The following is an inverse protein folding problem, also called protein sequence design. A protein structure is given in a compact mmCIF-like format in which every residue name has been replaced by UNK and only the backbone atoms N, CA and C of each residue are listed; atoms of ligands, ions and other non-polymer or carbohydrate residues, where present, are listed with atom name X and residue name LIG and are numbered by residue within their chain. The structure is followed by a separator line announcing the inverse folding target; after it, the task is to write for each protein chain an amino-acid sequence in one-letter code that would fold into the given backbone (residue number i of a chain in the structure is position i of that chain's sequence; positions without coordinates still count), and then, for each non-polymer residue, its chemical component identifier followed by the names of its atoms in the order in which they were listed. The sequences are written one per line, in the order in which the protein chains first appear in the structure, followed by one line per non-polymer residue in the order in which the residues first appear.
data_IF_022799705857
#
_entry.id   IF_022799705857
#
_cell.length_a   1.000
_cell.length_b   1.000
_cell.length_c   1.000
_cell.angle_alpha   90.00
_cell.angle_beta   90.00
_cell.angle_gamma   90.00
#
_symmetry.space_group_name_H-M   'P 1'
#
loop_
_entity.id
_entity.type
_entity.pdbx_description
1 polymer ?
#
# COMPACT_ATOMS: atom_id res chain seq x y z
N UNK A 1 -27.87 -50.77 10.01
CA UNK A 1 -26.74 -51.97 10.51
C UNK A 1 -25.31 -51.20 10.76
N UNK A 2 -24.85 -51.36 11.68
CA UNK A 2 -24.87 -51.77 13.19
C UNK A 2 -24.97 -51.24 14.72
N UNK A 3 -25.52 -51.72 15.71
CA UNK A 3 -25.75 -51.49 17.06
C UNK A 3 -24.38 -51.55 17.58
N UNK A 4 -23.93 -50.96 18.57
CA UNK A 4 -23.40 -51.29 19.70
C UNK A 4 -24.05 -50.63 20.90
N UNK A 5 -25.01 -51.32 21.46
CA UNK A 5 -25.20 -50.25 23.00
C UNK A 5 -24.56 -51.10 24.12
N UNK A 6 -24.19 -50.03 24.83
CA UNK A 6 -23.51 -50.21 26.53
C UNK A 6 -23.90 -49.34 27.55
N UNK A 7 -24.53 -49.82 28.86
CA UNK A 7 -25.55 -49.28 29.54
C UNK A 7 -25.16 -48.48 30.23
N UNK A 8 -26.11 -47.62 30.84
CA UNK A 8 -26.42 -46.94 31.92
C UNK A 8 -25.78 -46.27 32.62
N UNK A 9 -25.49 -45.01 33.08
CA UNK A 9 -26.02 -44.44 34.12
C UNK A 9 -27.02 -43.95 35.00
N UNK A 10 -27.58 -43.75 35.42
CA UNK A 10 -29.11 -42.93 36.37
C UNK A 10 -28.33 -41.63 36.85
N UNK A 11 -29.06 -40.52 36.48
CA UNK A 11 -29.05 -39.78 37.35
C UNK A 11 -29.46 -38.16 36.17
N UNK A 12 -30.68 -37.66 36.72
CA UNK A 12 -31.21 -36.78 36.48
C UNK A 12 -31.86 -36.51 35.01
N UNK A 13 -32.93 -37.29 34.69
CA UNK A 13 -33.61 -36.42 33.55
C UNK A 13 -34.12 -34.63 33.65
N UNK A 14 -32.79 -34.09 33.33
CA UNK A 14 -33.32 -32.48 33.44
C UNK A 14 -33.48 -32.16 31.50
N UNK A 15 -34.60 -31.66 31.41
CA UNK A 15 -35.26 -31.38 30.28
C UNK A 15 -35.00 -31.66 29.15
N UNK A 16 -36.14 -31.85 28.82
CA UNK A 16 -36.65 -31.90 27.37
C UNK A 16 -35.04 -31.70 26.31
N UNK A 17 -35.16 -33.11 25.82
CA UNK A 17 -34.22 -33.17 24.47
C UNK A 17 -34.63 -32.85 23.69
N UNK A 18 -34.28 -31.70 23.12
CA UNK A 18 -35.10 -31.23 21.74
C UNK A 18 -33.94 -31.60 21.06
N UNK A 19 -34.47 -32.26 19.73
CA UNK A 19 -33.62 -32.77 18.55
C UNK A 19 -34.34 -31.77 17.27
N UNK A 20 -33.53 -30.74 16.28
CA UNK A 20 -33.78 -30.14 15.60
C UNK A 20 -33.32 -30.17 14.54
N UNK A 21 -33.91 -31.23 13.93
CA UNK A 21 -33.78 -31.54 12.31
C UNK A 21 -33.34 -30.03 11.44
N UNK A 22 -32.27 -29.82 10.32
CA UNK A 22 -32.17 -29.03 9.57
C UNK A 22 -31.97 -29.88 8.32
N UNK A 23 -33.19 -29.27 7.45
CA UNK A 23 -32.76 -29.79 6.13
C UNK A 23 -31.89 -28.62 5.88
N UNK A 24 -30.12 -29.97 4.87
CA UNK A 24 -29.31 -29.90 4.54
C UNK A 24 -29.76 -29.01 3.45
N UNK A 25 -30.37 -28.77 2.44
CA UNK A 25 -30.10 -28.10 0.86
C UNK A 25 -31.55 -27.49 0.89
N UNK A 26 -31.88 -26.37 0.73
CA UNK A 26 -32.91 -25.60 0.14
C UNK A 26 -32.79 -25.36 -1.59
N UNK A 27 -32.21 -25.91 -2.04
CA UNK A 27 -31.44 -25.52 -3.83
C UNK A 27 -32.78 -25.87 -4.23
N UNK A 28 -33.35 -27.15 -4.43
CA UNK A 28 -35.07 -28.04 -4.57
C UNK A 28 -36.00 -26.90 -4.64
N UNK A 29 -36.16 -25.94 -3.54
CA UNK A 29 -37.16 -25.31 -2.95
C UNK A 29 -37.06 -23.71 -3.72
N UNK A 30 -35.71 -23.06 -4.24
CA UNK A 30 -35.15 -22.55 -5.01
C UNK A 30 -35.53 -22.46 -6.76
N UNK A 31 -35.19 -23.72 -7.01
CA UNK A 31 -35.63 -24.23 -8.13
C UNK A 31 -36.84 -24.02 -8.87
N UNK A 32 -38.47 -24.34 -7.58
CA UNK A 32 -39.46 -24.80 -7.71
C UNK A 32 -39.54 -23.16 -7.77
N UNK A 33 -39.47 -22.25 -7.12
CA UNK A 33 -39.93 -20.61 -7.12
C UNK A 33 -39.60 -19.91 -8.60
N UNK A 34 -37.82 -20.47 -8.85
CA UNK A 34 -37.75 -20.26 -9.96
C UNK A 34 -38.82 -20.39 -11.30
N UNK A 35 -38.91 -21.85 -11.53
CA UNK A 35 -40.39 -22.17 -12.18
C UNK A 35 -41.34 -21.51 -12.36
N UNK A 36 -41.81 -21.10 -11.13
CA UNK A 36 -43.35 -20.85 -10.55
C UNK A 36 -43.40 -19.38 -11.05
N UNK A 37 -42.14 -18.99 -11.10
CA UNK A 37 -41.59 -17.10 -11.59
C UNK A 37 -42.05 -17.23 -13.28
N UNK A 38 -41.53 -18.07 -13.31
CA UNK A 38 -41.10 -17.77 -15.34
C UNK A 38 -42.22 -18.10 -15.90
N UNK A 39 -43.10 -19.21 -15.12
CA UNK A 39 -44.95 -19.45 -15.49
C UNK A 39 -45.76 -17.96 -15.32
N UNK A 40 -45.29 -17.65 -14.15
CA UNK A 40 -46.26 -16.12 -13.52
C UNK A 40 -47.21 -16.69 -12.21
N UNK A 41 -47.20 -17.70 -12.14
CA UNK A 41 -47.79 -18.43 -11.42
C UNK A 41 -47.29 -17.93 -9.59
N UNK A 42 -48.33 -17.56 -9.07
CA UNK A 42 -48.38 -16.58 -7.58
C UNK A 42 -47.66 -15.17 -7.39
N UNK A 43 -46.86 -14.82 -8.85
CA UNK A 43 -46.37 -13.45 -8.80
C UNK A 43 -47.33 -12.26 -8.59
N UNK A 44 -47.21 -11.78 -7.41
CA UNK A 44 -47.71 -10.30 -6.86
C UNK A 44 -46.93 -9.31 -6.94
N UNK A 45 -46.11 -9.12 -7.50
CA UNK A 45 -45.59 -8.29 -8.20
C UNK A 45 -44.64 -8.17 -9.29
N UNK A 46 -44.76 -6.74 -10.17
CA UNK A 46 -43.97 -6.29 -11.35
C UNK A 46 -43.19 -5.52 -11.02
N UNK A 47 -41.58 -5.33 -11.97
CA UNK A 47 -40.84 -4.48 -11.40
C UNK A 47 -40.68 -3.72 -12.95
N UNK A 48 -41.32 -2.65 -13.62
CA UNK A 48 -40.67 -2.25 -14.37
C UNK A 48 -39.54 -1.17 -14.42
N UNK A 49 -38.49 -2.00 -15.23
CA UNK A 49 -36.89 -1.25 -15.52
C UNK A 49 -37.08 0.05 -15.82
N UNK A 50 -36.11 1.13 -16.39
CA UNK A 50 -35.87 2.55 -16.85
C UNK A 50 -36.62 2.26 -18.48
N UNK A 51 -36.17 1.02 -19.44
CA UNK A 51 -36.08 0.63 -20.73
C UNK A 51 -38.19 0.81 -20.97
N UNK A 52 -38.85 0.38 -20.06
CA UNK A 52 -40.03 0.19 -19.86
C UNK A 52 -39.90 -1.19 -19.75
N UNK A 53 -38.97 -2.27 -20.22
CA UNK A 53 -39.13 -3.81 -19.62
C UNK A 53 -39.63 -4.03 -18.19
N UNK A 54 -40.62 -5.55 -18.01
CA UNK A 54 -41.02 -5.96 -16.81
C UNK A 54 -40.94 -6.57 -16.31
N UNK A 55 -40.22 -7.11 -15.25
CA UNK A 55 -39.64 -8.13 -14.79
C UNK A 55 -40.73 -8.72 -13.73
N UNK A 56 -41.39 -10.09 -13.34
CA UNK A 56 -42.22 -10.67 -12.20
C UNK A 56 -41.54 -11.10 -11.26
N UNK A 57 -42.29 -11.00 -10.43
CA UNK A 57 -41.49 -11.67 -8.93
C UNK A 57 -42.47 -12.03 -8.00
N UNK A 58 -42.12 -12.53 -6.50
CA UNK A 58 -42.80 -13.08 -6.11
C UNK A 58 -42.17 -11.61 -4.70
N UNK A 59 -42.48 -10.87 -4.20
CA UNK A 59 -42.43 -9.91 -2.99
C UNK A 59 -42.07 -10.59 -1.74
N UNK A 60 -42.37 -11.97 -1.60
CA UNK A 60 -41.83 -12.59 -0.42
C UNK A 60 -40.55 -12.99 -0.42
N UNK A 61 -40.07 -13.24 -1.39
CA UNK A 61 -38.89 -13.76 -2.23
C UNK A 61 -38.01 -12.38 -2.09
N UNK A 62 -38.40 -11.84 -3.03
CA UNK A 62 -37.47 -10.29 -3.14
C UNK A 62 -36.96 -9.64 -1.56
N UNK A 63 -38.19 -9.95 -0.54
CA UNK A 63 -38.39 -8.79 0.76
C UNK A 63 -37.13 -10.23 1.39
N UNK A 64 -37.03 -11.15 1.69
CA UNK A 64 -36.54 -12.19 2.34
C UNK A 64 -34.93 -11.91 1.79
N UNK A 65 -34.25 -11.81 0.37
CA UNK A 65 -33.12 -11.87 0.19
C UNK A 65 -32.66 -10.38 0.11
N UNK A 66 -33.41 -9.07 0.16
CA UNK A 66 -32.98 -7.92 -0.09
C UNK A 66 -33.47 -6.72 1.08
N UNK A 67 -32.69 -6.08 1.76
CA UNK A 67 -33.18 -5.54 2.93
C UNK A 67 -33.92 -4.29 2.43
N UNK A 68 -33.54 -3.31 1.30
CA UNK A 68 -34.32 -2.34 -0.13
C UNK A 68 -35.82 -3.22 -0.21
N UNK A 69 -36.31 -4.22 -0.67
CA UNK A 69 -37.39 -4.71 -0.82
C UNK A 69 -38.22 -4.62 0.32
N UNK A 70 -37.36 -5.83 1.28
CA UNK A 70 -38.13 -5.76 2.64
C UNK A 70 -38.65 -4.38 2.78
N UNK A 71 -37.57 -3.46 3.30
CA UNK A 71 -38.59 -2.24 3.73
C UNK A 71 -39.61 -1.53 2.72
N UNK A 72 -39.37 -1.12 1.45
CA UNK A 72 -40.54 -0.98 0.49
C UNK A 72 -41.91 -1.65 0.28
N UNK A 73 -42.10 -3.27 1.10
CA UNK A 73 -42.98 -4.14 0.90
C UNK A 73 -43.60 -3.79 2.35
N UNK A 74 -42.78 -3.55 3.51
CA UNK A 74 -43.45 -3.56 4.93
C UNK A 74 -43.71 -2.13 5.53
N UNK A 75 -42.87 -1.09 5.00
CA UNK A 75 -43.00 0.25 5.99
C UNK A 75 -43.84 1.90 4.54
N UNK A 76 -43.37 1.31 3.22
CA UNK A 76 -43.60 2.08 2.36
C UNK A 76 -45.11 1.96 1.49
N UNK A 77 -46.21 2.43 0.69
CA UNK A 77 -46.81 2.80 0.29
C UNK A 77 -46.96 1.65 -1.07
N UNK A 78 -46.02 1.36 -1.38
CA UNK A 78 -45.77 0.31 -2.74
C UNK A 78 -46.09 -1.17 -2.41
N UNK A 79 -46.45 -1.75 -1.08
CA UNK A 79 -46.99 -2.55 -0.63
C UNK A 79 -48.26 -3.40 -1.19
N UNK A 80 -49.14 -1.95 -1.59
CA UNK A 80 -49.86 -2.25 -2.05
C UNK A 80 -50.20 -2.04 -3.26
N UNK A 81 -49.35 -1.82 -4.25
CA UNK A 81 -48.66 -1.69 -5.89
C UNK A 81 -48.56 -2.88 -6.73
N UNK A 82 -49.64 -3.16 -7.66
CA UNK A 82 -48.54 -4.82 -8.16
C UNK A 82 -47.29 -4.38 -9.36
N UNK A 83 -47.50 -2.80 -9.74
CA UNK A 83 -46.61 -2.43 -10.68
C UNK A 83 -45.64 -1.38 -9.88
N UNK A 84 -44.47 -1.80 -10.07
CA UNK A 84 -43.08 -0.53 -9.25
C UNK A 84 -42.31 -0.63 -10.10
N UNK A 85 -42.03 1.23 -10.43
CA UNK A 85 -41.13 1.54 -11.37
C UNK A 85 -39.68 1.87 -11.04
N UNK A 86 -38.78 1.06 -10.98
CA UNK A 86 -37.71 1.01 -10.36
C UNK A 86 -36.45 2.08 -11.15
N UNK A 87 -36.08 2.93 -10.64
CA UNK A 87 -35.02 4.59 -11.36
C UNK A 87 -34.07 3.74 -11.52
N UNK A 88 -33.20 4.20 -12.20
CA UNK A 88 -31.63 4.02 -12.43
C UNK A 88 -31.03 2.26 -12.32
N UNK A 89 -32.15 1.79 -12.79
CA UNK A 89 -31.45 0.50 -13.09
C UNK A 89 -32.38 -0.27 -14.28
N UNK A 90 -31.41 -0.48 -15.12
CA UNK A 90 -31.73 -1.23 -16.72
C UNK A 90 -31.87 -2.67 -16.73
N UNK A 91 -32.92 -2.69 -17.60
CA UNK A 91 -33.57 -4.16 -17.30
C UNK A 91 -32.84 -5.42 -17.60
N UNK A 92 -31.27 -5.39 -18.06
CA UNK A 92 -30.98 -6.46 -17.98
C UNK A 92 -30.28 -6.96 -16.70
N UNK A 93 -29.25 -5.86 -16.00
CA UNK A 93 -28.84 -5.93 -14.51
C UNK A 93 -30.43 -6.29 -13.41
N UNK A 94 -31.39 -5.38 -14.09
CA UNK A 94 -32.42 -6.35 -13.12
C UNK A 94 -32.89 -7.22 -13.05
N UNK A 95 -33.15 -7.86 -14.04
CA UNK A 95 -33.23 -9.51 -14.74
C UNK A 95 -32.03 -10.42 -14.09
N UNK A 96 -30.80 -9.62 -14.07
CA UNK A 96 -29.79 -10.86 -13.44
C UNK A 96 -30.11 -10.98 -11.85
N UNK A 97 -30.10 -9.62 -11.04
CA UNK A 97 -30.13 -9.80 -9.89
C UNK A 97 -31.48 -10.41 -9.64
N UNK A 98 -32.31 -10.07 -9.81
CA UNK A 98 -33.89 -11.02 -9.58
C UNK A 98 -33.15 -12.73 -9.67
N UNK A 99 -33.03 -12.80 -10.71
CA UNK A 99 -32.37 -14.21 -11.02
C UNK A 99 -31.66 -14.94 -9.80
N UNK A 100 -30.43 -14.03 -9.56
CA UNK A 100 -29.92 -14.50 -8.47
C UNK A 100 -30.41 -14.62 -7.53
N UNK A 101 -31.54 -13.90 -6.91
CA UNK A 101 -32.37 -13.81 -5.71
C UNK A 101 -33.53 -15.17 -5.35
N UNK A 102 -33.14 -16.05 -6.72
CA UNK A 102 -33.73 -16.89 -7.15
C UNK A 102 -32.96 -18.25 -6.99
N UNK A 103 -32.02 -18.18 -7.89
CA UNK A 103 -30.72 -19.44 -8.09
C UNK A 103 -29.60 -19.33 -6.71
N UNK A 104 -29.54 -18.17 -6.63
CA UNK A 104 -28.10 -17.85 -5.64
C UNK A 104 -26.92 -18.14 -6.79
N UNK A 105 -27.14 -17.92 -7.91
CA UNK A 105 -25.79 -17.46 -8.88
C UNK A 105 -25.99 -16.50 -9.83
N UNK A 106 -25.03 -16.04 -10.16
CA UNK A 106 -24.72 -14.74 -11.05
C UNK A 106 -23.48 -14.28 -11.65
N UNK A 107 -23.93 -14.12 -13.27
CA UNK A 107 -22.41 -14.33 -14.02
C UNK A 107 -22.12 -13.05 -14.33
N UNK A 108 -21.23 -12.74 -14.16
CA UNK A 108 -20.44 -11.33 -13.88
C UNK A 108 -19.93 -10.99 -15.02
N UNK A 109 -19.56 -10.51 -15.94
CA UNK A 109 -18.48 -10.06 -17.19
C UNK A 109 -18.63 -8.44 -17.26
N UNK A 110 -17.67 -8.40 -18.26
CA UNK A 110 -16.80 -6.79 -18.30
C UNK A 110 -17.87 -5.86 -18.82
N UNK A 111 -18.90 -5.94 -19.79
CA UNK A 111 -20.05 -5.44 -19.84
C UNK A 111 -20.90 -5.23 -19.28
N UNK A 112 -21.69 -6.41 -18.21
CA UNK A 112 -21.97 -5.92 -17.23
C UNK A 112 -22.34 -5.57 -16.06
N UNK A 113 -20.57 -5.69 -15.53
CA UNK A 113 -20.30 -5.49 -14.53
C UNK A 113 -20.60 -3.48 -13.97
N UNK A 114 -20.46 -2.64 -14.98
CA UNK A 114 -20.74 -1.68 -14.87
C UNK A 114 -22.29 -1.18 -14.70
N UNK A 115 -23.41 -1.64 -14.98
CA UNK A 115 -24.68 -1.75 -14.45
C UNK A 115 -24.68 -2.41 -13.25
N UNK A 116 -24.70 -3.44 -13.42
CA UNK A 116 -24.56 -4.41 -12.22
C UNK A 116 -24.09 -4.04 -11.00
N UNK A 117 -23.21 -3.60 -10.53
CA UNK A 117 -22.78 -2.73 -9.47
C UNK A 117 -22.99 -1.47 -9.22
N UNK A 118 -23.91 -0.58 -9.60
CA UNK A 118 -24.62 0.47 -8.84
C UNK A 118 -26.35 -0.38 -8.70
N UNK A 119 -26.97 -0.80 -9.67
CA UNK A 119 -28.55 -1.89 -9.22
C UNK A 119 -27.93 -2.83 -7.74
N UNK A 120 -26.97 -3.35 -7.88
CA UNK A 120 -26.54 -4.08 -6.62
C UNK A 120 -26.29 -3.57 -5.37
N UNK A 121 -25.75 -2.26 -5.53
CA UNK A 121 -25.93 -1.45 -4.10
C UNK A 121 -27.05 -0.49 -3.96
N UNK A 122 -27.79 -0.15 -5.20
CA UNK A 122 -29.52 0.24 -4.51
C UNK A 122 -30.70 -0.31 -4.27
N UNK A 123 -30.30 -1.82 -4.61
CA UNK A 123 -31.08 -3.01 -3.95
C UNK A 123 -30.62 -3.76 -2.63
N UNK A 124 -29.13 -2.86 -2.35
CA UNK A 124 -28.83 -3.64 -0.87
C UNK A 124 -28.53 -4.79 -0.78
N UNK A 125 -28.05 -5.51 -2.09
CA UNK A 125 -27.37 -6.83 -2.43
C UNK A 125 -26.12 -6.94 -2.14
N UNK A 126 -25.75 -7.16 -0.60
CA UNK A 126 -23.86 -6.52 -0.31
C UNK A 126 -23.17 -7.95 -0.75
N UNK A 127 -23.75 -9.26 -1.04
CA UNK A 127 -22.92 -10.37 -2.14
C UNK A 127 -22.79 -10.16 -3.65
N UNK A 128 -23.25 -9.88 -3.88
CA UNK A 128 -23.53 -9.31 -5.30
C UNK A 128 -22.48 -8.00 -5.04
N UNK A 129 -22.37 -7.33 -4.28
CA UNK A 129 -21.40 -5.92 -4.78
C UNK A 129 -20.14 -6.49 -4.34
N UNK A 130 -19.66 -7.04 -3.67
CA UNK A 130 -18.44 -7.66 -3.23
C UNK A 130 -18.39 -8.63 -4.26
N UNK A 131 -18.86 -9.42 -5.05
CA UNK A 131 -18.63 -10.08 -6.03
C UNK A 131 -18.29 -9.02 -7.41
N UNK A 132 -18.89 -8.28 -7.42
CA UNK A 132 -18.80 -7.07 -8.55
C UNK A 132 -17.04 -6.53 -7.98
N UNK A 133 -16.54 -6.34 -6.85
CA UNK A 133 -15.68 -5.44 -6.33
C UNK A 133 -14.40 -6.66 -7.29
N UNK A 134 -14.62 -7.81 -6.19
CA UNK A 134 -13.61 -8.43 -6.53
C UNK A 134 -13.33 -9.05 -8.35
N UNK A 135 -14.39 -8.95 -9.35
CA UNK A 135 -14.27 -9.06 -10.32
C UNK A 135 -13.51 -7.76 -10.91
N UNK A 136 -13.91 -6.61 -10.93
CA UNK A 136 -12.88 -5.68 -10.82
C UNK A 136 -11.75 -5.69 -10.49
N UNK A 137 -11.33 -5.99 -8.91
CA UNK A 137 -9.88 -5.93 -8.85
C UNK A 137 -9.51 -7.24 -9.36
N UNK A 138 -9.66 -8.32 -9.70
CA UNK A 138 -8.84 -8.83 -10.76
C UNK A 138 -8.55 -8.71 -11.73
N UNK A 139 -9.43 -7.78 -12.81
CA UNK A 139 -9.18 -6.75 -14.11
C UNK A 139 -8.65 -5.93 -14.08
N UNK A 140 -8.13 -5.18 -13.01
CA UNK A 140 -7.20 -4.11 -13.13
C UNK A 140 -6.33 -3.95 -14.02
N UNK A 141 -6.22 -2.35 -14.96
CA UNK A 141 -5.03 -2.80 -15.89
C UNK A 141 -4.53 -1.32 -15.67
N UNK A 142 -4.06 -0.59 -16.52
CA UNK A 142 -3.12 0.67 -16.78
C UNK A 142 -4.48 1.39 -17.26
N UNK A 143 -5.15 0.87 -18.58
CA UNK A 143 -6.14 1.54 -19.44
C UNK A 143 -7.28 1.89 -18.57
N UNK A 144 -7.98 0.93 -17.59
CA UNK A 144 -9.09 0.66 -16.80
C UNK A 144 -9.04 1.57 -15.64
N UNK A 145 -7.96 1.66 -15.13
CA UNK A 145 -7.59 1.86 -13.54
C UNK A 145 -8.70 2.71 -13.10
N UNK A 146 -8.51 4.06 -13.36
CA UNK A 146 -9.35 5.43 -13.58
C UNK A 146 -10.29 5.33 -13.61
N UNK A 147 -11.30 4.53 -14.51
CA UNK A 147 -12.58 4.38 -14.71
C UNK A 147 -12.83 3.54 -13.67
N UNK A 148 -12.05 2.58 -13.20
CA UNK A 148 -12.73 1.33 -12.02
C UNK A 148 -12.74 1.91 -10.68
N UNK A 149 -11.63 3.49 -10.73
CA UNK A 149 -11.51 4.52 -9.51
C UNK A 149 -12.38 4.95 -9.67
N UNK A 150 -12.98 5.65 -10.27
CA UNK A 150 -14.57 6.36 -10.36
C UNK A 150 -15.29 5.93 -9.70
N UNK A 151 -15.65 4.25 -10.56
CA UNK A 151 -16.80 3.64 -10.23
C UNK A 151 -16.66 3.33 -8.36
N UNK A 152 -15.69 2.91 -8.14
CA UNK A 152 -15.52 2.35 -6.72
C UNK A 152 -15.82 4.09 -6.25
N UNK A 153 -15.52 5.13 -5.92
CA UNK A 153 -15.63 6.83 -6.18
C UNK A 153 -17.32 6.88 -5.50
N UNK A 154 -17.35 6.75 -6.56
CA UNK A 154 -19.17 6.98 -6.91
C UNK A 154 -20.01 5.95 -5.95
N UNK A 155 -19.56 4.33 -5.68
CA UNK A 155 -20.53 3.47 -5.01
C UNK A 155 -19.48 3.55 -3.89
N UNK A 156 -18.88 4.14 -3.26
CA UNK A 156 -18.11 3.93 -1.94
C UNK A 156 -17.90 2.57 -1.43
N UNK A 157 -17.06 2.15 -2.50
CA UNK A 157 -16.82 0.99 -2.45
C UNK A 157 -15.07 0.67 -1.89
N UNK A 158 -15.02 1.07 -0.35
CA UNK A 158 -13.70 1.52 0.22
C UNK A 158 -12.25 0.41 0.08
N UNK A 159 -12.56 -1.24 0.09
CA UNK A 159 -12.04 -1.92 -0.66
C UNK A 159 -11.00 -1.48 -1.86
N UNK A 160 -12.15 -1.62 -2.74
CA UNK A 160 -12.00 -2.01 -4.38
C UNK A 160 -11.38 -0.22 -4.48
N UNK A 161 -11.45 1.06 -4.43
CA UNK A 161 -11.05 2.12 -3.91
C UNK A 161 -9.64 2.50 -3.66
N UNK A 162 -9.25 1.52 -2.63
CA UNK A 162 -7.63 1.41 -2.06
C UNK A 162 -7.30 0.45 -2.96
N UNK A 163 -7.69 -0.62 -3.52
CA UNK A 163 -6.75 -1.53 -4.05
C UNK A 163 -7.10 -0.80 -5.20
N UNK A 164 -7.75 0.11 -6.23
CA UNK A 164 -7.23 0.99 -7.73
C UNK A 164 -6.38 1.83 -7.31
N UNK A 165 -6.69 2.89 -6.26
CA UNK A 165 -5.42 3.92 -5.76
C UNK A 165 -4.10 3.27 -5.47
N UNK A 166 -3.99 2.07 -4.68
CA UNK A 166 -2.77 1.50 -5.17
C UNK A 166 -2.12 1.22 -6.10
N UNK A 167 -3.26 0.72 -7.17
CA UNK A 167 -2.19 0.55 -8.61
C UNK A 167 -1.97 1.35 -9.24
N UNK A 168 -3.10 2.47 -9.34
CA UNK A 168 -2.54 3.63 -10.18
C UNK A 168 -1.16 4.88 -9.37
N UNK A 169 -0.74 4.14 -7.98
CA UNK A 169 0.36 4.85 -7.83
C UNK A 169 1.49 4.00 -7.84
N UNK A 170 1.35 2.70 -7.76
CA UNK A 170 2.67 1.91 -8.74
C UNK A 170 3.03 2.03 -9.88
N UNK A 171 2.07 1.93 -11.37
CA UNK A 171 1.90 2.30 -12.32
C UNK A 171 2.06 3.35 -12.59
N UNK A 172 1.66 4.83 -11.83
CA UNK A 172 1.65 5.93 -12.40
C UNK A 172 2.38 6.47 -13.99
N UNK A 173 3.18 5.89 -14.08
CA UNK A 173 4.24 6.50 -15.26
C UNK A 173 3.45 5.89 -16.58
N UNK A 174 2.84 5.08 -16.32
CA UNK A 174 2.04 4.00 -17.85
C UNK A 174 0.49 4.67 -17.28
N UNK A 175 0.13 5.43 -16.41
CA UNK A 175 -1.24 5.61 -16.71
C UNK A 175 -1.29 7.20 -17.20
N UNK A 176 -0.57 7.87 -16.78
CA UNK A 176 -0.26 9.87 -17.28
C UNK A 176 0.17 9.47 -18.64
N UNK A 177 -0.13 8.15 -19.27
CA UNK A 177 0.32 8.15 -21.04
C UNK A 177 -1.19 8.58 -21.37
N UNK A 178 -1.97 7.77 -20.70
CA UNK A 178 -3.60 7.66 -21.03
C UNK A 178 -4.19 8.95 -21.10
N UNK A 179 -5.24 8.99 -21.79
CA UNK A 179 -6.55 10.12 -22.16
C UNK A 179 -7.03 10.39 -20.87
N UNK A 180 -7.70 9.06 -20.09
CA UNK A 180 -8.20 8.79 -18.85
C UNK A 180 -7.55 9.41 -18.06
N UNK A 181 -7.15 10.06 -17.35
CA UNK A 181 -6.00 10.66 -16.60
C UNK A 181 -6.76 12.21 -16.62
N UNK A 182 -7.09 12.53 -17.87
CA UNK A 182 -7.31 14.18 -18.10
C UNK A 182 -8.49 14.19 -17.90
N UNK A 183 -9.55 13.20 -17.57
CA UNK A 183 -10.66 13.28 -16.44
C UNK A 183 -10.71 13.30 -15.23
N UNK A 184 -10.06 12.84 -14.65
CA UNK A 184 -9.85 12.93 -13.19
C UNK A 184 -10.01 14.65 -12.92
N UNK A 185 -10.53 14.44 -12.00
CA UNK A 185 -11.08 15.84 -10.67
C UNK A 185 -9.79 16.37 -10.17
N UNK A 186 -9.81 17.64 -9.85
CA UNK A 186 -8.62 18.52 -9.30
C UNK A 186 -8.73 17.90 -7.81
N UNK A 187 -9.24 17.32 -7.37
CA UNK A 187 -8.88 16.66 -5.42
C UNK A 187 -7.99 15.21 -5.98
N UNK A 188 -8.77 14.25 -6.75
CA UNK A 188 -8.13 13.00 -7.23
C UNK A 188 -6.72 13.21 -7.82
N UNK A 189 -6.34 14.39 -8.45
CA UNK A 189 -4.98 14.79 -9.01
C UNK A 189 -4.18 14.91 -7.94
N UNK A 190 -4.70 16.42 -6.58
CA UNK A 190 -3.90 16.41 -5.63
C UNK A 190 -3.77 15.25 -5.02
N UNK A 191 -4.96 14.35 -4.81
CA UNK A 191 -4.59 13.11 -3.86
C UNK A 191 -3.73 12.37 -4.28
N UNK A 192 -3.15 12.56 -5.39
CA UNK A 192 -2.60 11.41 -6.35
C UNK A 192 -1.25 11.68 -6.28
N UNK A 193 -0.85 13.32 -6.38
CA UNK A 193 0.47 13.62 -6.36
C UNK A 193 1.51 14.07 -4.91
N UNK A 194 -0.22 14.22 -3.68
CA UNK A 194 0.46 14.61 -2.48
C UNK A 194 0.95 13.35 -1.90
N UNK A 195 0.93 12.12 -2.80
CA UNK A 195 1.00 10.64 -1.65
C UNK A 195 2.71 10.43 -1.62
N UNK A 196 3.06 10.12 -0.84
CA UNK A 196 4.59 9.70 -0.62
C UNK A 196 5.01 8.37 -1.68
N UNK A 197 3.83 7.44 -1.53
CA UNK A 197 3.52 5.85 -2.09
C UNK A 197 3.80 5.90 -3.39
N UNK A 198 3.80 7.21 -4.73
CA UNK A 198 3.85 7.45 -5.80
C UNK A 198 4.94 6.61 -6.02
N UNK A 199 5.22 5.92 -7.09
CA UNK A 199 6.37 5.34 -8.26
C UNK A 199 6.58 6.08 -9.34
N UNK A 200 7.71 7.11 -9.00
CA UNK A 200 8.03 7.66 -10.36
C UNK A 200 9.15 7.63 -10.66
N UNK A 201 9.35 7.26 -11.78
CA UNK A 201 11.54 7.62 -11.95
C UNK A 201 11.90 9.00 -11.48
N UNK A 202 11.04 9.80 -12.12
CA UNK A 202 11.98 11.40 -11.65
C UNK A 202 10.14 11.86 -11.53
N UNK A 203 10.78 13.29 -10.84
CA UNK A 203 9.81 14.19 -9.97
C UNK A 203 9.73 15.31 -11.74
N UNK A 204 10.25 15.26 -12.29
CA UNK A 204 10.19 15.76 -13.98
C UNK A 204 9.22 15.32 -14.23
N UNK A 205 8.92 13.73 -14.26
CA UNK A 205 7.74 13.23 -14.98
C UNK A 205 6.10 13.42 -14.38
N UNK A 206 6.31 13.58 -12.99
CA UNK A 206 5.43 14.17 -12.37
C UNK A 206 4.79 15.48 -12.71
N UNK A 207 5.74 16.60 -13.13
CA UNK A 207 5.51 17.99 -13.20
C UNK A 207 5.07 17.99 -14.72
N UNK A 208 5.88 17.38 -15.75
CA UNK A 208 4.77 17.01 -17.29
C UNK A 208 3.61 16.08 -17.03
N UNK A 209 3.24 16.01 -16.09
CA UNK A 209 1.95 15.23 -16.44
C UNK A 209 1.01 16.03 -15.71
N UNK A 210 1.41 16.65 -14.61
CA UNK A 210 0.54 18.21 -14.10
C UNK A 210 0.14 18.89 -15.09
N UNK A 211 1.35 19.69 -15.87
CA UNK A 211 1.20 20.00 -17.19
C UNK A 211 0.35 19.92 -17.98
N UNK A 212 0.64 18.37 -18.61
CA UNK A 212 -0.42 18.23 -19.39
C UNK A 212 -2.23 18.36 -19.03
N UNK A 213 -2.20 17.68 -17.99
CA UNK A 213 -3.73 17.87 -17.24
C UNK A 213 -4.13 19.25 -17.22
N UNK A 214 -3.33 20.17 -16.62
CA UNK A 214 -3.63 21.71 -16.67
C UNK A 214 -3.94 22.15 -18.22
N UNK A 215 -3.01 21.91 -19.15
CA UNK A 215 -3.02 22.28 -20.99
C UNK A 215 -4.38 21.95 -21.29
N UNK A 216 -4.83 20.78 -20.81
CA UNK A 216 -6.20 20.15 -21.60
C UNK A 216 -7.47 21.03 -21.27
N UNK A 217 -7.95 21.85 -19.72
CA UNK A 217 -8.83 22.34 -19.95
C UNK A 217 -8.12 23.65 -19.38
N UNK A 218 -7.21 24.60 -20.08
CA UNK A 218 -6.56 25.67 -19.47
C UNK A 218 -7.07 27.09 -19.19
N UNK A 219 -8.83 26.54 -19.48
CA UNK A 219 -10.02 28.04 -18.57
C UNK A 219 -9.91 27.26 -17.47
N UNK A 220 -10.37 27.22 -17.18
CA UNK A 220 -10.91 26.12 -14.99
C UNK A 220 -9.23 25.91 -14.27
N UNK A 221 -8.60 24.97 -15.25
CA UNK A 221 -7.68 24.39 -14.08
C UNK A 221 -6.70 25.30 -14.36
N UNK A 222 -6.08 26.32 -14.60
CA UNK A 222 -5.32 27.88 -14.49
C UNK A 222 -5.27 27.88 -13.17
N UNK A 223 -6.41 28.30 -12.32
CA UNK A 223 -6.84 28.68 -10.62
C UNK A 223 -5.80 27.84 -9.47
N UNK A 224 -5.97 26.36 -10.30
CA UNK A 224 -5.47 25.02 -9.53
C UNK A 224 -4.53 24.65 -9.19
N UNK A 225 -3.71 25.52 -10.27
CA UNK A 225 -1.82 25.29 -10.87
C UNK A 225 -0.85 24.96 -9.47
N UNK A 226 -1.34 26.47 -8.82
CA UNK A 226 -0.28 26.70 -7.35
C UNK A 226 -0.39 25.77 -6.50
N UNK A 227 -1.65 25.14 -6.27
CA UNK A 227 -2.24 24.17 -5.09
C UNK A 227 -1.63 22.60 -5.83
N UNK A 228 -1.85 22.11 -7.04
CA UNK A 228 -1.15 21.38 -7.61
C UNK A 228 0.48 21.40 -7.64
N UNK A 229 1.05 22.09 -7.89
CA UNK A 229 2.56 22.43 -7.69
C UNK A 229 2.79 22.40 -6.37
N UNK A 230 2.14 22.66 -4.90
CA UNK A 230 2.64 22.87 -4.17
C UNK A 230 2.67 21.04 -3.38
N UNK A 231 2.43 20.67 -4.21
CA UNK A 231 3.11 18.63 -4.15
C UNK A 231 4.00 18.27 -5.08
N UNK A 232 4.43 19.29 -6.04
CA UNK A 232 5.46 18.68 -7.16
C UNK A 232 6.49 18.66 -6.32
N UNK A 233 7.86 17.65 -5.92
CA UNK A 233 9.02 18.42 -5.81
C UNK A 233 9.76 18.79 -6.22
N UNK A 234 9.35 19.69 -6.95
CA UNK A 234 10.42 20.63 -7.72
C UNK A 234 12.38 20.27 -6.93
N UNK A 235 12.46 20.99 -5.63
CA UNK A 235 13.79 20.62 -5.37
C UNK A 235 14.55 19.44 -5.96
N UNK A 236 13.64 18.42 -5.53
CA UNK A 236 14.31 17.13 -6.50
C UNK A 236 14.96 16.59 -7.59
N UNK A 237 14.39 17.70 -8.41
CA UNK A 237 14.37 17.90 -10.30
C UNK A 237 16.07 18.57 -10.27
N UNK A 238 16.14 17.73 -11.87
CA UNK A 238 17.81 18.46 -12.05
C UNK A 238 17.81 20.07 -12.08
N UNK A 239 18.60 20.83 -11.99
CA UNK A 239 18.61 22.00 -11.93
C UNK A 239 18.60 22.49 -13.31
N UNK A 240 19.34 21.60 -14.28
CA UNK A 240 20.09 21.46 -15.94
C UNK A 240 17.94 21.96 -16.40
N UNK A 241 17.21 20.72 -16.00
CA UNK A 241 15.71 20.58 -16.58
C UNK A 241 14.91 21.85 -15.96
N UNK A 242 14.97 22.37 -14.49
CA UNK A 242 14.29 23.49 -14.39
C UNK A 242 14.65 24.75 -15.26
N UNK A 243 15.70 24.52 -15.09
CA UNK A 243 16.27 25.93 -16.29
C UNK A 243 15.19 26.08 -17.87
N UNK A 244 15.55 25.02 -18.39
CA UNK A 244 15.32 24.25 -19.59
C UNK A 244 13.91 23.94 -19.90
N UNK A 245 13.31 23.82 -18.82
CA UNK A 245 12.15 23.32 -19.30
C UNK A 245 10.76 24.29 -18.36
N UNK A 246 10.70 24.07 -16.73
CA UNK A 246 9.70 24.20 -15.78
C UNK A 246 9.46 26.12 -15.78
N UNK A 247 11.17 26.86 -16.37
CA UNK A 247 11.34 27.93 -16.31
C UNK A 247 10.61 29.05 -18.02
N UNK A 248 10.61 27.98 -18.81
CA UNK A 248 10.32 28.18 -20.29
C UNK A 248 8.40 28.04 -20.08
N UNK A 249 7.99 27.17 -19.95
CA UNK A 249 6.60 27.25 -19.77
C UNK A 249 5.85 28.23 -19.15
N UNK A 250 4.96 28.86 -20.03
CA UNK A 250 3.84 29.72 -20.08
C UNK A 250 3.60 29.79 -18.77
N UNK A 251 2.78 28.92 -19.02
CA UNK A 251 1.45 28.63 -17.56
C UNK A 251 2.12 29.17 -15.98
N UNK A 252 3.34 29.10 -16.07
CA UNK A 252 4.30 29.25 -14.86
C UNK A 252 4.70 30.39 -14.21
N UNK A 253 5.42 30.95 -15.79
CA UNK A 253 5.48 32.38 -15.63
C UNK A 253 3.99 33.21 -15.10
N UNK A 254 3.17 33.19 -15.88
CA UNK A 254 1.69 33.81 -15.50
C UNK A 254 1.38 33.80 -14.05
N UNK A 255 2.15 33.03 -12.90
CA UNK A 255 1.68 32.87 -11.93
C UNK A 255 3.39 33.02 -10.41
N UNK A 256 2.62 33.97 -9.64
CA UNK A 256 4.05 34.50 -8.63
C UNK A 256 3.92 33.05 -7.36
N UNK A 257 3.23 32.95 -7.34
CA UNK A 257 2.90 31.51 -6.48
C UNK A 257 3.99 30.42 -7.03
N UNK A 258 3.57 30.35 -8.46
CA UNK A 258 4.88 28.53 -8.65
C UNK A 258 6.08 29.64 -8.94
N UNK A 259 6.32 31.21 -9.42
CA UNK A 259 7.65 31.48 -9.18
C UNK A 259 8.10 31.20 -8.00
N UNK A 260 7.83 31.68 -6.97
CA UNK A 260 8.39 31.37 -5.54
C UNK A 260 8.55 29.62 -5.32
N UNK A 261 7.67 28.94 -6.04
CA UNK A 261 9.15 27.30 -5.76
C UNK A 261 9.57 27.24 -6.36
N UNK A 262 10.04 27.72 -7.61
CA UNK A 262 11.30 27.62 -8.24
C UNK A 262 12.24 28.60 -7.36
N UNK A 263 12.19 29.67 -7.11
CA UNK A 263 13.19 29.98 -6.26
C UNK A 263 13.27 29.23 -4.93
N UNK A 264 12.70 28.45 -4.36
CA UNK A 264 12.89 27.75 -3.22
C UNK A 264 13.89 26.55 -3.88
N UNK A 265 13.23 25.91 -4.82
CA UNK A 265 14.14 24.74 -5.29
C UNK A 265 15.72 25.56 -5.70
N UNK A 266 15.47 26.20 -6.27
CA UNK A 266 16.87 27.16 -7.06
C UNK A 266 17.57 27.55 -5.36
N UNK A 267 17.49 27.87 -4.78
CA UNK A 267 17.81 28.15 -3.44
C UNK A 267 18.44 26.82 -2.48
N UNK A 268 17.42 25.84 -2.59
CA UNK A 268 18.22 24.61 -2.47
C UNK A 268 18.80 23.78 -3.15
N UNK A 269 18.83 24.15 -4.16
CA UNK A 269 20.30 23.41 -5.29
C UNK A 269 21.01 24.39 -4.93
N UNK A 270 21.46 25.36 -4.23
CA UNK A 270 22.47 26.98 -4.33
C UNK A 270 23.12 26.14 -2.83
N UNK A 271 22.49 25.74 -1.78
CA UNK A 271 22.75 25.16 -0.50
C UNK A 271 23.51 24.23 -0.24
N UNK A 272 24.59 24.05 -0.27
CA UNK A 272 25.08 22.55 -0.01
C UNK A 272 25.01 21.80 1.52
N UNK A 273 24.79 22.61 2.40
CA UNK A 273 24.38 21.74 3.62
C UNK A 273 23.09 21.66 3.99
N UNK A 274 22.66 20.53 4.39
CA UNK A 274 21.40 20.43 4.49
C UNK A 274 20.75 20.37 6.13
N UNK A 275 21.37 21.10 6.42
CA UNK A 275 21.35 21.13 8.14
C UNK A 275 20.38 22.61 7.89
N UNK A 276 19.78 23.30 6.72
CA UNK A 276 19.04 24.68 6.95
C UNK A 276 18.17 24.35 5.86
N UNK A 277 17.51 23.29 5.01
CA UNK A 277 16.42 23.27 4.08
C UNK A 277 14.92 22.75 5.14
N UNK A 278 14.12 23.70 5.03
CA UNK A 278 12.59 23.48 5.38
C UNK A 278 12.56 22.38 5.26
N UNK A 279 11.59 21.69 6.50
CA UNK A 279 11.03 20.34 6.12
C UNK A 279 9.63 20.40 5.75
N UNK A 280 9.41 20.51 4.45
CA UNK A 280 8.24 20.96 3.85
C UNK A 280 7.98 19.74 2.53
N UNK A 281 7.36 19.24 2.63
CA UNK A 281 6.64 18.29 1.66
C UNK A 281 7.45 17.98 0.13
N UNK A 282 7.60 19.57 -0.60
CA UNK A 282 8.66 19.37 -1.29
C UNK A 282 10.24 19.30 -1.21
N UNK A 283 10.71 18.97 -0.55
CA UNK A 283 12.16 18.63 0.12
C UNK A 283 12.19 17.01 0.43
N UNK A 284 11.10 16.49 0.86
CA UNK A 284 11.21 15.22 1.06
C UNK A 284 11.11 14.30 0.13
N UNK A 285 11.98 12.86 -0.38
CA UNK A 285 11.52 12.33 -1.48
C UNK A 285 10.92 11.29 -1.10
N UNK A 286 10.17 11.26 -2.03
CA UNK A 286 8.91 9.91 -2.61
C UNK A 286 9.34 8.84 -1.82
N UNK A 287 8.85 7.66 -1.09
CA UNK A 287 8.59 6.73 -0.54
C UNK A 287 8.86 5.42 -1.56
N UNK A 288 10.08 5.90 -2.53
CA UNK A 288 10.66 5.28 -3.60
C UNK A 288 12.15 4.96 -3.55
N UNK A 289 12.42 3.89 -3.64
CA UNK A 289 13.92 3.36 -3.52
C UNK A 289 14.09 2.92 -2.13
N UNK A 290 13.84 1.98 -1.47
CA UNK A 290 14.29 0.91 -0.57
C UNK A 290 15.37 -0.35 -0.79
N UNK A 291 16.50 0.27 -1.41
CA UNK A 291 17.98 -0.50 -1.99
C UNK A 291 18.19 -0.99 -0.47
N UNK A 292 18.16 -2.33 -0.62
CA UNK A 292 19.19 -3.33 0.23
C UNK A 292 20.19 -3.29 0.20
N UNK A 293 20.77 -2.55 0.95
CA UNK A 293 22.47 -2.44 0.63
C UNK A 293 22.85 -4.12 1.60
N UNK A 294 23.74 -5.11 0.77
CA UNK A 294 24.82 -6.18 1.36
C UNK A 294 25.95 -5.64 1.63
N UNK A 295 26.72 -5.73 2.24
CA UNK A 295 27.96 -6.07 2.77
C UNK A 295 28.77 -7.81 2.76
N UNK A 296 29.49 -8.13 1.80
CA UNK A 296 29.64 -9.63 1.81
C UNK A 296 30.81 -9.68 1.48
N UNK A 297 31.78 -10.81 1.69
CA UNK A 297 32.57 -11.35 1.22
C UNK A 297 32.43 -12.33 -0.66
N UNK A 298 32.94 -11.81 -1.43
CA UNK A 298 33.37 -12.63 -2.34
C UNK A 298 34.26 -13.79 -1.78
N UNK A 299 33.67 -15.38 -2.65
CA UNK A 299 35.01 -15.99 -2.54
C UNK A 299 35.71 -15.94 -3.59
N UNK A 300 37.48 -16.24 -3.40
CA UNK A 300 38.54 -16.56 -4.20
C UNK A 300 39.42 -15.20 -4.47
N UNK A 301 38.93 -13.90 -4.34
CA UNK A 301 39.79 -12.87 -4.41
C UNK A 301 39.89 -11.42 -3.59
N UNK A 302 39.62 -11.78 -2.28
CA UNK A 302 39.97 -10.83 -1.38
C UNK A 302 40.09 -9.34 -0.77
N UNK A 303 38.86 -8.79 -2.36
CA UNK A 303 38.16 -7.95 -1.99
C UNK A 303 36.59 -8.09 -1.23
N UNK A 304 35.97 -7.50 -0.45
CA UNK A 304 34.94 -6.86 0.04
C UNK A 304 34.26 -5.86 -0.90
N UNK A 305 33.20 -6.30 -1.27
CA UNK A 305 32.46 -5.54 -2.04
C UNK A 305 30.99 -5.51 -1.48
N UNK A 306 30.57 -3.61 -1.27
CA UNK A 306 29.66 -3.57 -1.05
C UNK A 306 29.17 -3.61 -2.06
N UNK A 307 27.45 -4.30 -2.15
CA UNK A 307 26.68 -4.05 -3.28
C UNK A 307 24.86 -3.54 -2.67
N UNK A 308 24.57 -2.80 -3.89
CA UNK A 308 23.27 -2.48 -4.12
C UNK A 308 21.90 -3.51 -4.52
N UNK A 309 21.28 -4.14 -3.83
CA UNK A 309 19.92 -4.68 -4.24
C UNK A 309 18.62 -3.66 -4.91
N UNK A 310 18.63 -3.49 -6.21
CA UNK A 310 17.55 -2.66 -6.09
C UNK A 310 16.24 -3.26 -6.49
N UNK A 311 14.99 -3.54 -5.35
CA UNK A 311 13.99 -4.43 -5.73
C UNK A 311 13.47 -4.49 -7.23
N UNK A 312 13.16 -2.96 -7.19
CA UNK A 312 12.37 -2.33 -8.68
C UNK A 312 12.36 -3.21 -9.98
N UNK A 313 14.06 -3.48 -9.99
CA UNK A 313 14.86 -3.46 -11.40
C UNK A 313 15.07 -4.99 -11.38
N UNK A 314 15.30 -5.69 -9.75
CA UNK A 314 15.66 -7.15 -9.84
C UNK A 314 16.91 -7.14 -10.23
N UNK A 315 18.08 -6.34 -9.47
CA UNK A 315 19.27 -6.18 -10.04
C UNK A 315 20.08 -5.95 -9.10
N UNK A 316 21.37 -6.35 -9.34
CA UNK A 316 22.88 -6.75 -8.01
C UNK A 316 23.64 -4.90 -8.39
N UNK A 317 23.85 -4.27 -8.23
CA UNK A 317 24.84 -2.97 -8.50
C UNK A 317 26.01 -2.73 -7.08
N UNK A 318 27.76 -2.57 -7.99
CA UNK A 318 28.64 -2.29 -7.09
C UNK A 318 28.16 -1.16 -6.09
N UNK A 319 28.52 -1.26 -4.95
CA UNK A 319 28.81 0.23 -4.35
C UNK A 319 29.77 0.23 -3.90
N UNK A 320 30.46 1.84 -2.96
CA UNK A 320 31.74 1.80 -2.81
C UNK A 320 32.47 0.78 -1.69
N UNK A 321 33.63 0.64 -2.29
CA UNK A 321 34.24 -0.12 -1.18
C UNK A 321 35.00 0.73 -0.29
N UNK A 322 35.12 -0.50 0.93
CA UNK A 322 35.06 -0.25 2.36
C UNK A 322 36.53 0.42 2.47
N UNK A 323 37.15 1.17 3.77
CA UNK A 323 38.22 1.81 3.89
C UNK A 323 38.74 0.27 4.45
N UNK A 324 37.89 -0.59 5.51
CA UNK A 324 38.63 -1.50 5.97
C UNK A 324 38.04 -2.71 5.49
N UNK A 325 38.60 -3.88 5.23
CA UNK A 325 38.15 -5.05 4.57
C UNK A 325 38.27 -5.38 6.09
N UNK A 326 36.48 -6.17 6.50
CA UNK A 326 35.95 -6.45 7.23
C UNK A 326 34.96 -7.86 7.01
N UNK A 327 35.30 -8.66 7.97
CA UNK A 327 33.96 -9.78 7.86
C UNK A 327 33.18 -9.62 9.45
N UNK A 328 32.03 -10.39 9.39
CA UNK A 328 30.86 -10.31 10.26
C UNK A 328 30.67 -9.35 11.01
N UNK A 329 31.05 -8.07 9.87
CA UNK A 329 30.71 -6.24 10.37
C UNK A 329 29.16 -6.28 11.05
N UNK A 330 28.89 -5.23 11.91
CA UNK A 330 27.28 -5.03 12.38
C UNK A 330 27.23 -3.93 11.10
N UNK A 331 26.00 -3.94 10.51
CA UNK A 331 25.38 -3.22 9.48
C UNK A 331 24.31 -2.19 10.15
N UNK A 332 23.94 -1.15 10.48
CA UNK A 332 22.86 -0.32 11.06
C UNK A 332 22.80 0.97 10.03
N UNK A 333 21.18 1.06 10.11
CA UNK A 333 21.19 2.71 9.56
C UNK A 333 20.76 3.59 10.53
N UNK A 334 21.38 4.92 10.66
CA UNK A 334 21.12 5.90 11.30
C UNK A 334 20.20 7.23 10.64
N UNK A 335 19.25 7.94 10.92
CA UNK A 335 18.85 8.80 10.21
C UNK A 335 18.65 8.62 9.10
N UNK A 336 17.91 7.44 8.43
CA UNK A 336 17.33 6.91 6.88
C UNK A 336 18.48 6.86 5.94
N UNK A 337 19.65 7.27 6.17
CA UNK A 337 20.78 7.56 4.86
C UNK A 337 22.04 7.15 5.66
N UNK A 338 22.64 7.28 6.74
CA UNK A 338 23.91 7.01 7.51
C UNK A 338 23.60 5.26 7.56
N UNK A 339 24.76 4.77 6.56
CA UNK A 339 24.96 3.56 7.23
C UNK A 339 26.59 3.25 7.62
N UNK A 340 26.21 2.58 9.46
CA UNK A 340 27.35 2.75 9.94
C UNK A 340 27.51 1.09 9.96
N UNK A 341 29.02 0.98 9.68
CA UNK A 341 29.64 -0.31 9.60
C UNK A 341 30.48 -0.69 10.96
N UNK A 342 29.99 -1.41 12.07
CA UNK A 342 30.49 -1.92 13.29
C UNK A 342 31.12 -2.44 13.81
N UNK A 343 32.43 -3.02 14.01
CA UNK A 343 33.36 -3.99 14.34
C UNK A 343 33.78 -4.60 12.97
N UNK A 344 33.94 -5.81 13.83
CA UNK A 344 33.99 -7.63 12.20
C UNK A 344 35.22 -7.68 12.82
N UNK A 345 35.83 -8.31 11.80
CA UNK A 345 37.11 -8.89 12.02
C UNK A 345 38.11 -8.74 10.40
N UNK A 346 39.40 -8.75 10.79
CA UNK A 346 40.07 -8.11 9.40
C UNK A 346 40.75 -9.77 8.68
N UNK A 347 41.73 -9.57 8.31
CA UNK A 347 42.04 -10.38 6.72
C UNK A 347 42.56 -11.68 7.72
N UNK A 348 43.09 -10.98 9.95
CA UNK A 348 44.60 -11.85 10.38
C UNK A 348 43.54 -12.42 11.56
N UNK A 349 42.21 -12.30 11.05
CA UNK A 349 41.37 -12.42 12.22
C UNK A 349 41.02 -11.73 13.57
N UNK A 350 41.61 -10.68 13.60
CA UNK A 350 42.32 -9.82 14.45
C UNK A 350 40.44 -9.07 14.52
N UNK A 351 39.98 -8.89 15.68
CA UNK A 351 38.73 -8.31 15.84
C UNK A 351 39.41 -6.32 15.82
N UNK A 352 38.52 -5.85 15.37
CA UNK A 352 38.28 -4.23 15.41
C UNK A 352 37.56 -3.73 15.94
N UNK A 353 37.97 -2.04 16.70
CA UNK A 353 36.93 -1.29 17.50
C UNK A 353 35.98 -0.29 16.54
N UNK A 354 36.96 0.01 15.35
CA UNK A 354 36.85 0.47 14.18
C UNK A 354 35.71 0.57 13.95
N UNK A 355 35.09 1.92 13.39
CA UNK A 355 33.41 1.70 12.41
C UNK A 355 33.85 3.14 11.66
N UNK A 356 32.96 2.29 10.21
CA UNK A 356 33.06 3.36 9.19
C UNK A 356 31.76 3.83 9.15
N UNK A 357 31.70 4.99 8.64
CA UNK A 357 29.88 5.95 8.24
C UNK A 357 29.71 5.82 6.91
N UNK A 358 28.93 5.23 5.66
CA UNK A 358 28.60 5.66 4.47
C UNK A 358 27.28 6.61 4.47
N UNK A 359 27.49 7.75 3.62
CA UNK A 359 26.18 8.77 3.82
C UNK A 359 25.74 8.48 2.27
N UNK A 360 24.98 7.81 1.68
CA UNK A 360 24.37 7.69 1.00
C UNK A 360 23.43 8.93 0.21
N UNK A 361 23.21 10.23 0.81
CA UNK A 361 22.48 10.99 0.72
C UNK A 361 24.06 12.20 0.12
N UNK A 362 25.35 11.59 0.03
CA UNK A 362 25.88 12.53 -0.85
C UNK A 362 26.20 12.54 -2.66
N UNK A 363 26.29 13.21 -3.46
CA UNK A 363 26.40 12.94 -4.73
C UNK A 363 27.44 11.69 -5.58
N UNK A 364 28.77 11.67 -4.90
CA UNK A 364 29.53 10.37 -4.77
C UNK A 364 29.62 9.53 -3.46
N UNK A 365 28.53 8.55 -2.96
CA UNK A 365 28.90 7.83 -1.62
C UNK A 365 30.58 7.24 -1.63
N UNK A 366 30.82 7.56 -0.50
CA UNK A 366 32.00 6.74 0.07
C UNK A 366 31.80 6.88 1.19
N UNK A 367 32.70 5.52 2.05
CA UNK A 367 32.99 5.18 3.08
C UNK A 367 33.76 6.02 4.12
N UNK A 368 33.28 6.55 5.38
CA UNK A 368 34.36 7.38 5.83
C UNK A 368 34.67 6.98 7.65
N UNK A 369 35.79 7.10 8.10
CA UNK A 369 36.22 6.41 9.59
C UNK A 369 35.25 7.54 10.47
N UNK A 370 34.67 6.48 11.42
CA UNK A 370 33.63 7.11 12.50
C UNK A 370 34.72 6.62 14.02
N UNK A 371 33.95 7.46 14.70
CA UNK A 371 34.59 7.09 16.22
C UNK A 371 34.66 5.62 16.88
N UNK A 372 35.62 5.20 17.05
CA UNK A 372 35.62 4.10 17.24
C UNK A 372 35.01 3.42 18.72
N UNK A 373 34.95 2.03 18.87
CA UNK A 373 33.89 1.61 19.88
C UNK A 373 34.98 1.98 21.09
N UNK A 374 34.98 1.42 22.45
CA UNK A 374 35.68 1.08 23.80
C UNK A 374 36.20 -0.30 23.54
N UNK A 375 35.09 -1.33 22.76
CA UNK A 375 35.80 -2.81 22.88
C UNK A 375 35.35 -3.17 21.13
N UNK A 376 36.64 -3.99 21.09
CA UNK A 376 36.75 -5.26 19.99
C UNK A 376 35.98 -5.86 20.03
N UNK A 377 34.75 -6.05 18.70
CA UNK A 377 33.54 -6.95 18.50
C UNK A 377 33.82 -7.83 17.27
N UNK A 378 34.26 -8.96 17.20
CA UNK A 378 33.35 -10.05 16.22
C UNK A 378 32.33 -10.68 16.17
N UNK A 379 31.72 -10.34 14.99
CA UNK A 379 29.93 -11.18 14.81
C UNK A 379 29.45 -10.11 16.32
N UNK A 380 29.28 -8.42 15.71
CA UNK A 380 28.82 -8.07 16.62
C UNK A 380 27.11 -7.76 16.15
N UNK A 381 26.13 -7.74 17.26
CA UNK A 381 25.06 -7.69 17.26
C UNK A 381 24.52 -5.47 17.14
N UNK A 382 24.09 -5.28 15.96
CA UNK A 382 23.96 -4.00 15.60
C UNK A 382 22.41 -3.53 15.52
N UNK A 383 21.90 -2.20 16.76
CA UNK A 383 20.76 -2.14 15.94
C UNK A 383 20.23 -0.91 16.73
N UNK A 384 19.50 -0.06 15.89
CA UNK A 384 18.85 1.70 16.05
C UNK A 384 17.73 1.65 17.28
N UNK A 385 17.98 2.67 18.52
CA UNK A 385 16.53 2.90 18.59
C UNK A 385 16.88 4.45 19.13
N UNK A 386 15.66 5.30 18.56
CA UNK A 386 15.68 6.80 18.58
C UNK A 386 16.81 7.43 18.13
N UNK A 387 17.67 6.95 16.52
CA UNK A 387 18.25 7.33 16.61
C UNK A 387 19.89 7.12 17.19
N UNK A 388 19.76 6.51 18.35
CA UNK A 388 21.22 5.97 18.58
C UNK A 388 21.52 4.82 18.26
N UNK A 389 22.66 4.02 18.41
CA UNK A 389 23.25 3.14 17.86
C UNK A 389 23.95 2.19 18.79
N UNK A 390 22.98 1.13 19.10
CA UNK A 390 23.89 0.01 19.91
C UNK A 390 24.75 -0.77 19.39
N UNK A 391 25.39 -1.17 19.93
CA UNK A 391 26.73 -2.69 19.60
C UNK A 391 26.89 -3.11 20.83
N UNK A 392 26.04 -4.48 20.47
CA UNK A 392 25.78 -5.39 21.63
C UNK A 392 25.99 -6.80 21.33
N UNK A 393 26.98 -7.20 22.53
CA UNK A 393 27.36 -8.18 22.80
C UNK A 393 28.70 -8.46 21.01
N UNK A 394 29.34 -10.12 21.25
CA UNK A 394 30.26 -10.24 20.68
C UNK A 394 31.27 -10.93 21.02
N UNK A 395 31.95 -11.38 19.91
CA UNK A 395 33.52 -12.22 20.44
C UNK A 395 34.50 -11.54 20.26
N UNK A 396 35.30 -12.05 21.35
CA UNK A 396 36.47 -11.03 21.58
C UNK A 396 37.38 -12.09 22.27
N UNK A 397 38.53 -12.23 21.15
CA UNK A 397 39.54 -13.25 21.89
C UNK A 397 39.98 -13.20 23.49
N UNK A 398 39.60 -12.12 24.34
CA UNK A 398 40.05 -12.05 25.58
C UNK A 398 39.16 -12.85 26.31
N UNK A 399 37.76 -12.86 25.98
CA UNK A 399 36.62 -12.58 26.86
C UNK A 399 35.66 -14.05 26.26
N UNK A 400 36.28 -14.43 25.13
CA UNK A 400 35.19 -15.55 24.43
C UNK A 400 34.40 -14.93 23.82
N UNK A 401 33.00 -14.85 24.73
CA UNK A 401 32.01 -13.80 24.37
C UNK A 401 31.58 -12.28 25.20
N UNK A 402 31.91 -11.36 24.93
CA UNK A 402 31.28 -10.51 25.68
C UNK A 402 30.11 -10.32 25.94
N UNK A 403 29.70 -9.98 27.14
CA UNK A 403 28.04 -9.24 27.52
C UNK A 403 28.56 -7.79 27.59
N UNK A 404 29.39 -7.14 27.11
CA UNK A 404 29.29 -5.70 27.25
C UNK A 404 28.20 -5.14 26.06
N UNK A 405 27.77 -3.81 26.45
CA UNK A 405 27.23 -3.12 25.41
C UNK A 405 27.26 -1.83 25.35
N UNK A 406 27.42 -0.95 24.50
CA UNK A 406 27.81 0.37 24.11
C UNK A 406 26.77 0.64 23.29
N UNK A 407 26.72 2.51 23.29
CA UNK A 407 25.74 2.74 22.66
C UNK A 407 26.24 4.42 22.17
N UNK A 408 25.92 4.28 20.86
CA UNK A 408 26.80 5.55 20.10
C UNK A 408 25.48 6.53 19.94
N UNK A 409 26.06 7.96 20.85
CA UNK A 409 25.34 9.22 19.93
C UNK A 409 26.09 9.99 19.09
N UNK A 410 24.80 10.40 17.75
CA UNK A 410 25.55 10.53 16.81
C UNK A 410 25.37 12.22 16.54
N UNK A 411 24.76 12.96 17.61
CA UNK A 411 24.55 14.20 17.97
C UNK A 411 26.02 14.36 18.61
N UNK A 412 26.18 14.16 19.49
CA UNK A 412 27.77 14.06 20.15
C UNK A 412 28.91 13.87 19.96
N UNK A 413 29.00 12.85 18.43
CA UNK A 413 29.60 12.08 18.50
C UNK A 413 30.71 10.89 19.51
N UNK A 414 29.72 10.44 20.25
CA UNK A 414 30.45 9.96 21.68
C UNK A 414 29.63 8.28 21.63
N UNK A 415 30.56 7.55 21.90
CA UNK A 415 30.32 6.04 22.55
C UNK A 415 30.14 6.40 24.17
N UNK A 416 29.18 5.58 25.12
CA UNK A 416 29.55 5.03 26.09
C UNK A 416 28.75 3.54 26.02
N UNK A 417 29.90 3.41 27.34
CA UNK A 417 29.35 2.13 27.97
C UNK A 417 27.66 2.01 28.54
N UNK A 418 26.73 1.03 27.98
CA UNK A 418 25.75 0.77 29.09
C UNK A 418 25.54 -0.56 29.98
N UNK A 419 24.69 -1.27 30.56
CA UNK A 419 24.40 -1.73 30.93
C UNK A 419 24.74 -3.13 30.64
N UNK A 420 25.66 -4.54 31.07
CA UNK A 420 26.22 -5.58 30.35
C UNK A 420 25.00 -6.77 30.39
N UNK A 421 24.43 -7.39 29.24
CA UNK A 421 23.64 -8.30 29.35
C UNK A 421 23.78 -9.22 30.38
N UNK A 422 22.57 -9.76 30.74
CA UNK A 422 22.49 -10.64 31.75
C UNK A 422 22.71 -12.14 31.50
N UNK A 423 22.95 -12.20 29.65
CA UNK A 423 23.43 -13.88 29.28
C UNK A 423 24.47 -13.36 28.12
N UNK A 424 25.29 -13.80 28.13
CA UNK A 424 26.82 -13.58 27.10
C UNK A 424 25.90 -14.42 26.08
N UNK A 425 26.03 -13.61 24.47
CA UNK A 425 25.53 -14.32 23.33
C UNK A 425 26.47 -14.11 21.95
N UNK A 426 26.61 -14.89 21.28
CA UNK A 426 27.32 -14.74 19.71
C UNK A 426 26.79 -15.45 18.57
N UNK A 427 27.26 -14.88 17.80
CA UNK A 427 26.42 -15.55 16.27
C UNK A 427 25.12 -15.39 16.56
N UNK A 428 24.42 -14.06 16.30
CA UNK A 428 22.83 -14.20 17.06
C UNK A 428 22.83 -13.13 16.13
N UNK A 429 21.14 -13.10 16.16
CA UNK A 429 20.46 -11.63 15.18
C UNK A 429 20.21 -10.38 16.29
N UNK A 430 20.40 -9.10 15.49
CA UNK A 430 19.82 -8.21 16.23
C UNK A 430 18.27 -7.54 15.65
N UNK A 431 17.36 -7.46 16.40
CA UNK A 431 16.28 -6.95 15.57
C UNK A 431 15.61 -5.63 16.65
N UNK A 432 15.03 -4.71 15.96
CA UNK A 432 14.52 -3.24 16.88
C UNK A 432 12.64 -3.78 16.73
N UNK A 433 12.20 -3.87 17.77
CA UNK A 433 10.83 -3.33 17.68
C UNK A 433 9.86 -2.85 18.67
N UNK A 434 9.22 -2.10 18.29
CA UNK A 434 8.33 -0.96 19.31
C UNK A 434 9.28 -0.55 20.45
N UNK A 435 10.93 0.20 19.85
CA UNK A 435 11.97 0.68 20.39
C UNK A 435 12.44 -0.06 21.47
N UNK A 436 12.12 -1.43 21.59
CA UNK A 436 13.28 -2.41 22.19
C UNK A 436 13.93 -3.13 21.16
N UNK A 437 15.09 -3.04 21.73
CA UNK A 437 16.07 -4.71 21.00
C UNK A 437 16.10 -5.91 21.43
N UNK A 438 16.13 -6.51 20.58
CA UNK A 438 16.52 -7.99 20.62
C UNK A 438 17.01 -8.75 19.95
N UNK A 439 17.48 -9.59 20.97
CA UNK A 439 18.91 -10.41 20.76
C UNK A 439 18.46 -11.62 20.80
N UNK A 440 18.44 -12.26 19.70
CA UNK A 440 18.03 -13.79 19.38
C UNK A 440 18.97 -14.98 18.48
N UNK A 441 18.81 -16.23 19.00
CA UNK A 441 19.56 -16.88 18.34
C UNK A 441 19.16 -18.25 17.99
#
# INVERSE_FOLDING_TARGET
MQNKKEKKESGRCEKLAKYEYKKLFYAETYEVLQVLRHNGFFSDIKLKADDNKIVIAHKVVLASASPYFYAMFTKFSERNHELVVMRGIDSSALQLLVNFLYSGKILITEENVQDLLPASNLLQLQEVKEACCDFLQSQLCHTNCIGIFAIADLHSCAKLLTSSKFYIQQHFSEVVGDDEFLSLSSDQVIQLISSDKLTVPSEEKVFESVIRWVKYESGSRKCILPQLMEHVRLPLTSKIYINKEVVKECLINNCYKCKDYINEALNVHRLKSKDLIPHNIRNNPRHGDKIILVVSRFDTNECISTKFFEPKINRWHNGPEMITNRRNVGLAVVKDNLVFAVGGSTHFFRQVRSVDVLDLSAESPCWKPSVEMFVKRNKVGVGVINNYLYAVSGYNFCDNISDSAEVFDYNTQKWRMISSMPTRRASFGVGVLNNLLYAVN
#
